data_IF_820927050462
#
_entry.id   IF_820927050462
#
_cell.length_a   1.000
_cell.length_b   1.000
_cell.length_c   1.000
_cell.angle_alpha   90.00
_cell.angle_beta   90.00
_cell.angle_gamma   90.00
#
_symmetry.space_group_name_H-M   'P 1'
#
loop_
_entity.id
_entity.type
_entity.pdbx_description
1 polymer ?
#
# COMPACT_ATOMS: atom_id res chain seq x y z
N UNK A 1 -17.67 6.61 22.83
CA UNK A 1 -18.57 6.98 21.72
C UNK A 1 -17.44 7.12 20.12
N UNK A 2 -16.38 7.66 20.23
CA UNK A 2 -15.25 7.24 19.08
C UNK A 2 -15.38 6.30 18.55
N UNK A 3 -15.26 5.06 19.10
CA UNK A 3 -15.23 3.34 18.52
C UNK A 3 -16.73 2.99 17.81
N UNK A 4 -17.46 3.73 17.71
CA UNK A 4 -18.58 3.72 16.78
C UNK A 4 -18.74 4.36 15.68
N UNK A 5 -18.04 5.73 15.80
CA UNK A 5 -18.22 6.80 14.65
C UNK A 5 -16.89 5.73 13.69
N UNK A 6 -15.53 5.77 13.71
CA UNK A 6 -15.19 5.10 12.93
C UNK A 6 -15.15 4.50 11.86
N UNK A 7 -16.00 3.34 12.29
CA UNK A 7 -16.30 2.23 11.38
C UNK A 7 -17.94 2.90 10.29
N UNK A 8 -18.81 3.79 11.05
CA UNK A 8 -19.48 4.12 10.37
C UNK A 8 -18.88 5.80 8.86
N UNK A 9 -18.12 6.24 9.32
CA UNK A 9 -17.17 6.66 8.77
C UNK A 9 -16.78 5.54 7.52
N UNK A 10 -16.23 5.13 7.64
CA UNK A 10 -15.37 3.83 6.73
C UNK A 10 -16.24 3.02 5.64
N UNK A 11 -17.39 3.18 6.57
CA UNK A 11 -18.51 2.43 5.71
C UNK A 11 -19.52 3.75 4.84
N UNK A 12 -19.01 4.99 5.26
CA UNK A 12 -20.52 6.32 4.73
C UNK A 12 -18.97 6.06 3.23
N UNK A 13 -17.81 6.29 3.24
CA UNK A 13 -16.77 6.38 2.18
C UNK A 13 -17.10 5.85 1.48
N UNK A 14 -16.58 4.55 1.73
CA UNK A 14 -16.96 3.12 0.48
C UNK A 14 -18.57 3.40 0.11
N UNK A 15 -19.68 3.74 0.83
CA UNK A 15 -20.98 3.96 0.27
C UNK A 15 -21.05 4.94 -1.00
N UNK A 16 -20.26 5.92 -0.51
CA UNK A 16 -20.10 7.22 -1.46
C UNK A 16 -19.50 6.82 -2.63
N UNK A 17 -18.09 6.41 -2.45
CA UNK A 17 -17.37 5.72 -3.36
C UNK A 17 -18.31 4.99 -4.64
N UNK A 18 -19.36 4.05 -3.97
CA UNK A 18 -19.93 2.76 -4.96
C UNK A 18 -20.68 3.91 -5.74
N UNK A 19 -21.03 4.60 -4.71
CA UNK A 19 -22.84 5.79 -5.36
C UNK A 19 -21.62 6.87 -6.92
N UNK A 20 -20.69 6.98 -6.18
CA UNK A 20 -20.23 7.58 -7.97
C UNK A 20 -19.82 6.40 -8.64
N UNK A 21 -19.49 5.39 -8.28
CA UNK A 21 -19.20 4.43 -9.55
C UNK A 21 -19.96 4.12 -9.92
N UNK A 22 -21.27 3.68 -9.26
CA UNK A 22 -22.44 3.55 -9.91
C UNK A 22 -23.46 4.49 -11.07
N UNK A 23 -23.14 5.31 -10.31
CA UNK A 23 -23.59 7.04 -10.98
C UNK A 23 -22.82 6.97 -12.31
N UNK A 24 -22.14 6.79 -12.29
CA UNK A 24 -20.49 7.12 -13.28
C UNK A 24 -20.79 5.61 -14.32
N UNK A 25 -21.24 5.09 -13.83
CA UNK A 25 -21.21 3.25 -14.77
C UNK A 25 -23.03 3.97 -15.46
N UNK A 26 -23.70 4.14 -14.90
CA UNK A 26 -25.23 4.58 -15.21
C UNK A 26 -25.03 5.93 -16.33
N UNK A 27 -24.61 6.37 -15.91
CA UNK A 27 -24.20 7.92 -17.25
C UNK A 27 -23.77 7.87 -18.35
N UNK A 28 -22.42 7.43 -17.53
CA UNK A 28 -21.40 7.02 -18.74
C UNK A 28 -22.02 6.58 -20.25
N UNK A 29 -21.49 6.96 -21.66
CA UNK A 29 -22.10 6.60 -22.67
C UNK A 29 -21.79 5.47 -22.98
N UNK A 30 -22.15 4.30 -23.49
CA UNK A 30 -21.86 2.63 -23.46
C UNK A 30 -21.38 2.55 -24.87
N UNK A 31 -20.04 3.06 -25.30
CA UNK A 31 -19.38 2.65 -26.95
C UNK A 31 -19.88 1.63 -27.03
N UNK A 32 -19.33 1.39 -28.79
CA UNK A 32 -19.70 -0.30 -29.08
C UNK A 32 -18.06 -0.49 -28.53
N UNK A 33 -18.02 -2.03 -28.44
CA UNK A 33 -16.67 -3.10 -27.79
C UNK A 33 -16.13 -3.33 -28.98
N UNK A 34 -15.19 -2.67 -29.59
CA UNK A 34 -14.29 -2.87 -30.92
C UNK A 34 -13.09 -3.36 -30.51
N UNK A 35 -12.06 -3.93 -31.11
CA UNK A 35 -10.68 -4.36 -30.52
C UNK A 35 -9.90 -3.31 -30.68
N UNK A 36 -9.98 -2.49 -31.08
CA UNK A 36 -8.73 -1.32 -31.06
C UNK A 36 -9.35 -0.74 -29.83
N UNK A 37 -10.35 -0.97 -29.24
CA UNK A 37 -10.48 -0.16 -27.95
C UNK A 37 -10.82 -0.81 -26.87
N UNK A 38 -10.38 -2.13 -26.91
CA UNK A 38 -9.76 -2.83 -25.73
C UNK A 38 -8.53 -3.16 -26.01
N UNK A 39 -7.70 -3.02 -26.26
CA UNK A 39 -6.29 -3.05 -26.58
C UNK A 39 -5.71 -2.65 -25.61
N UNK A 40 -4.30 -2.74 -25.13
CA UNK A 40 -3.54 -2.20 -24.25
C UNK A 40 -3.22 -0.57 -25.12
N UNK A 41 -3.24 -0.16 -24.28
CA UNK A 41 -2.61 1.21 -24.56
C UNK A 41 -0.62 1.31 -24.82
N UNK A 42 -0.01 1.54 -25.78
CA UNK A 42 1.00 1.23 -26.63
C UNK A 42 1.43 1.73 -27.56
N UNK A 43 0.68 3.23 -27.70
CA UNK A 43 0.77 4.19 -28.05
C UNK A 43 0.51 4.23 -29.96
N UNK A 44 -0.44 3.48 -29.94
CA UNK A 44 -1.08 3.01 -31.29
C UNK A 44 0.01 1.35 -31.85
N UNK A 45 0.64 0.83 -31.19
CA UNK A 45 1.27 0.43 -31.96
C UNK A 45 0.93 -1.43 -31.67
N UNK A 46 0.74 -2.18 -32.55
CA UNK A 46 0.19 -3.73 -32.29
C UNK A 46 1.66 -4.52 -31.87
N UNK A 47 1.71 -4.35 -30.82
CA UNK A 47 2.72 -5.20 -30.20
C UNK A 47 2.46 -6.04 -29.16
N UNK A 48 3.23 -7.30 -29.05
CA UNK A 48 2.03 -8.36 -28.06
C UNK A 48 2.17 -8.26 -26.90
N UNK A 49 1.22 -8.42 -26.60
CA UNK A 49 1.33 -8.09 -24.81
C UNK A 49 2.36 -8.86 -23.73
N UNK A 50 3.34 -9.02 -23.60
CA UNK A 50 4.05 -9.07 -22.94
C UNK A 50 3.98 -8.42 -21.43
N UNK A 51 4.09 -9.66 -20.45
CA UNK A 51 3.90 -8.99 -19.08
C UNK A 51 5.63 -9.26 -18.59
N UNK A 52 6.21 -7.39 -18.72
CA UNK A 52 7.46 -7.34 -18.52
C UNK A 52 7.62 -7.55 -16.81
N UNK A 53 8.41 -8.23 -16.76
CA UNK A 53 9.52 -8.60 -14.79
C UNK A 53 10.20 -7.40 -14.72
N UNK A 54 9.13 -6.42 -14.24
CA UNK A 54 10.20 -4.91 -13.78
C UNK A 54 10.83 -5.68 -12.86
N UNK A 55 11.99 -4.94 -12.66
CA UNK A 55 13.62 -5.26 -11.15
C UNK A 55 12.61 -4.50 -10.86
N UNK A 56 12.11 -4.58 -9.52
CA UNK A 56 11.43 -4.05 -7.96
C UNK A 56 12.60 -4.33 -6.88
N UNK A 57 13.58 -4.70 -7.02
CA UNK A 57 14.73 -5.25 -5.97
C UNK A 57 14.60 -4.32 -4.73
N UNK A 58 14.91 -2.88 -5.24
CA UNK A 58 14.88 -1.67 -4.76
C UNK A 58 13.79 -1.05 -3.94
N UNK A 59 12.79 -1.45 -4.43
CA UNK A 59 11.05 -1.43 -4.16
C UNK A 59 10.80 -1.99 -3.10
N UNK A 60 11.22 -3.34 -3.43
CA UNK A 60 11.38 -4.22 -2.19
C UNK A 60 11.77 -4.14 -0.73
N UNK A 61 13.65 -3.51 -0.89
CA UNK A 61 13.97 -3.27 0.23
C UNK A 61 13.40 -2.11 0.97
N UNK A 62 12.96 -0.79 0.27
CA UNK A 62 12.18 -0.31 0.66
C UNK A 62 10.85 -0.63 2.05
N UNK A 63 10.33 -1.49 1.07
CA UNK A 63 9.03 -2.39 1.61
C UNK A 63 9.40 -2.93 2.63
N UNK A 64 10.39 -3.77 2.74
CA UNK A 64 10.55 -4.27 4.28
C UNK A 64 11.31 -3.69 5.17
N UNK A 65 11.58 -2.56 4.93
CA UNK A 65 12.28 -1.41 6.11
C UNK A 65 10.77 -0.87 6.50
N UNK A 66 9.85 -0.05 5.68
CA UNK A 66 9.12 0.91 5.85
C UNK A 66 7.83 -0.89 6.90
N UNK A 67 7.95 -2.26 6.63
CA UNK A 67 7.34 -2.47 7.51
C UNK A 67 8.02 -2.76 8.86
N UNK A 68 9.24 -2.90 9.19
CA UNK A 68 10.25 -3.35 10.11
C UNK A 68 10.02 -2.24 11.49
N UNK A 69 9.69 -0.62 10.34
CA UNK A 69 9.28 0.80 11.12
C UNK A 69 7.72 0.97 11.80
N UNK A 70 6.72 -0.03 10.81
CA UNK A 70 5.62 0.18 11.08
C UNK A 70 5.22 -0.97 12.51
N UNK A 71 6.17 -1.76 12.65
CA UNK A 71 6.13 -2.79 13.62
C UNK A 71 6.29 -2.02 14.72
N UNK A 72 7.57 -1.46 14.94
CA UNK A 72 8.08 -0.28 16.13
C UNK A 72 7.46 0.53 16.48
N UNK A 73 6.58 0.99 15.09
CA UNK A 73 5.89 2.26 15.35
C UNK A 73 4.64 1.94 16.24
N UNK A 74 4.11 0.64 15.87
CA UNK A 74 2.98 -0.05 16.67
C UNK A 74 3.14 -0.13 17.70
N UNK A 75 4.39 -0.64 18.34
CA UNK A 75 4.45 -1.31 19.36
C UNK A 75 5.02 -0.54 20.65
N UNK A 76 5.92 0.60 20.46
CA UNK A 76 5.81 2.08 20.77
C UNK A 76 4.30 2.67 21.20
N UNK A 77 3.59 2.67 19.83
CA UNK A 77 2.22 3.55 19.99
C UNK A 77 1.11 2.81 21.32
N UNK A 78 1.59 1.46 21.04
CA UNK A 78 0.90 0.46 22.19
C UNK A 78 1.31 1.07 23.70
N UNK A 79 2.88 0.93 23.91
CA UNK A 79 3.53 1.07 25.09
C UNK A 79 3.33 2.38 25.82
N UNK A 80 2.43 3.62 24.76
CA UNK A 80 1.97 4.29 25.90
C UNK A 80 0.92 4.22 26.81
N UNK A 81 0.31 3.19 26.66
CA UNK A 81 -1.10 2.97 27.80
C UNK A 81 -0.28 1.86 28.35
N UNK A 82 0.91 1.48 28.78
CA UNK A 82 1.22 0.54 29.95
C UNK A 82 3.06 0.50 29.78
N UNK A 83 3.58 1.56 29.92
CA UNK A 83 4.64 1.54 30.11
C UNK A 83 5.78 0.49 30.33
N UNK A 84 6.77 -0.06 30.23
CA UNK A 84 7.50 -1.12 30.26
C UNK A 84 8.58 -1.37 30.23
N UNK A 85 9.65 -2.07 30.31
CA UNK A 85 11.36 -2.42 29.99
C UNK A 85 10.97 -3.03 27.93
N UNK A 86 10.28 -3.90 28.00
CA UNK A 86 10.44 -4.55 26.91
C UNK A 86 9.97 -4.00 25.55
N UNK A 87 9.22 -2.83 25.37
CA UNK A 87 9.34 -2.02 24.15
C UNK A 87 10.61 -1.01 23.60
N UNK A 88 11.36 -0.85 25.25
CA UNK A 88 12.65 -0.78 24.89
C UNK A 88 13.41 -0.98 24.36
N UNK A 89 13.63 -2.61 24.87
CA UNK A 89 14.48 -3.23 24.39
C UNK A 89 14.44 -4.22 23.22
N UNK A 90 13.07 -4.46 22.97
CA UNK A 90 12.62 -4.59 21.37
C UNK A 90 12.86 -3.03 20.71
N UNK A 91 12.77 -1.83 20.68
CA UNK A 91 13.33 -0.94 20.10
C UNK A 91 15.24 -0.97 19.27
N UNK A 92 15.57 -1.54 21.13
CA UNK A 92 16.65 -1.75 20.66
C UNK A 92 17.59 -2.40 19.74
N UNK A 93 16.89 -3.67 19.92
CA UNK A 93 16.99 -4.83 19.19
C UNK A 93 16.58 -4.84 17.37
N UNK A 94 15.75 -4.56 17.26
CA UNK A 94 14.91 -3.77 15.79
C UNK A 94 16.35 -2.43 15.39
N UNK A 95 17.18 -1.69 16.41
CA UNK A 95 17.73 -0.92 15.86
C UNK A 95 18.99 -1.40 15.66
N UNK A 96 19.75 -2.56 16.30
CA UNK A 96 20.54 -3.15 15.75
C UNK A 96 19.68 -3.85 14.28
N UNK A 97 19.47 -4.56 14.02
CA UNK A 97 19.31 -5.29 13.36
C UNK A 97 19.15 -4.20 11.63
N UNK A 98 18.61 -2.95 12.15
CA UNK A 98 18.58 -2.17 10.81
C UNK A 98 20.04 -2.15 10.88
N UNK A 99 20.75 -1.73 11.29
CA UNK A 99 22.24 -1.29 11.17
C UNK A 99 23.24 -2.18 10.69
N UNK A 100 22.59 -3.40 10.98
CA UNK A 100 23.27 -4.57 10.19
C UNK A 100 22.53 -4.72 8.45
N UNK A 101 20.91 -4.48 8.48
CA UNK A 101 20.59 -4.95 7.27
C UNK A 101 21.24 -3.01 6.38
N UNK A 102 21.33 -1.86 6.85
CA UNK A 102 22.00 -0.81 6.38
C UNK A 102 23.04 -0.77 4.63
N UNK A 103 23.47 -1.77 4.83
CA UNK A 103 24.39 -2.31 3.68
C UNK A 103 23.50 -2.65 2.77
N UNK A 104 22.24 -3.38 2.55
CA UNK A 104 21.26 -3.71 1.46
C UNK A 104 21.21 -2.56 0.89
N UNK A 105 20.91 -0.69 1.25
CA UNK A 105 20.59 0.08 0.41
C UNK A 105 21.50 0.60 -0.17
N UNK A 106 22.91 0.31 0.26
CA UNK A 106 23.82 0.96 -0.51
C UNK A 106 24.13 -0.35 -1.89
N UNK A 107 24.04 -1.46 -2.07
CA UNK A 107 24.32 -2.28 -2.88
C UNK A 107 23.08 -2.48 -3.63
N UNK A 108 21.97 -1.96 -3.64
CA UNK A 108 21.01 -1.98 -4.70
C UNK A 108 20.79 -0.88 -5.33
#
# INVERSE_FOLDING_TARGET
MQLVSAPLIVALSFAVGLIIYWIGGRIAPKGRKVPGKLREYICGEDLPTRKLQVNVERFLIYVVYFLIFDVVAFVLATSFASPGVYPVVYSLIVGLAIVVLLPLLRGA
#
